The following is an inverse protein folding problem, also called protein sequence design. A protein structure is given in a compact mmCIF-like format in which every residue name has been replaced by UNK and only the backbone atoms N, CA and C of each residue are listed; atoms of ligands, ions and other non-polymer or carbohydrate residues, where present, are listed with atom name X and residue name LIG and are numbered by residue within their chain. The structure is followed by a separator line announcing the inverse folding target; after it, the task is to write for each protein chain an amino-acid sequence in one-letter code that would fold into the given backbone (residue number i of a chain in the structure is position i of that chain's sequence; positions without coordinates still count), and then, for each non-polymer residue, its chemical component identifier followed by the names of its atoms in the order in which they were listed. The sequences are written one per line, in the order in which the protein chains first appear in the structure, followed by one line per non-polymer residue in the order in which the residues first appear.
data_IF_206704572910
#
_entry.id   IF_206704572910
#
_cell.length_a   1.000
_cell.length_b   1.000
_cell.length_c   1.000
_cell.angle_alpha   90.00
_cell.angle_beta   90.00
_cell.angle_gamma   90.00
#
_symmetry.space_group_name_H-M   'P 1'
#
loop_
_entity.id
_entity.type
_entity.pdbx_description
1 polymer ?
#
# COMPACT_ATOMS: atom_id res chain seq x y z
N UNK A 1 7.05 10.24 9.37
CA UNK A 1 7.83 8.94 9.37
C UNK A 1 9.63 9.31 9.24
N UNK A 2 10.47 9.79 9.97
CA UNK A 2 12.22 9.82 9.65
C UNK A 2 12.42 8.19 9.93
N UNK A 3 13.65 8.30 8.92
CA UNK A 3 14.06 6.28 9.43
C UNK A 3 13.63 5.19 9.08
N UNK A 4 12.45 5.27 8.52
CA UNK A 4 11.56 4.07 8.91
C UNK A 4 10.64 4.02 10.46
N UNK A 5 10.65 4.68 11.11
CA UNK A 5 9.99 4.68 12.09
C UNK A 5 8.81 5.16 11.96
N UNK A 6 7.59 4.28 12.41
CA UNK A 6 6.38 5.33 12.71
C UNK A 6 6.26 6.16 13.56
N UNK A 7 6.13 7.72 13.85
CA UNK A 7 5.85 8.31 14.66
C UNK A 7 4.51 7.83 16.34
N UNK A 8 4.29 7.80 16.58
CA UNK A 8 3.58 7.46 17.08
C UNK A 8 2.81 9.19 17.81
N UNK A 9 3.17 10.02 17.96
CA UNK A 9 2.71 11.19 18.44
C UNK A 9 1.30 11.92 17.16
N UNK A 10 1.76 11.30 15.38
CA UNK A 10 0.89 11.66 14.47
C UNK A 10 -0.24 10.63 14.81
N UNK A 11 -1.62 11.41 15.09
CA UNK A 11 -2.51 10.67 15.04
C UNK A 11 -3.04 9.66 14.28
N UNK A 12 -4.00 8.88 13.73
CA UNK A 12 -4.03 7.74 12.64
C UNK A 12 -5.02 8.73 11.99
N UNK A 13 -4.95 8.98 10.53
CA UNK A 13 -5.57 10.13 9.66
C UNK A 13 -7.23 10.18 9.71
N UNK A 14 -7.64 9.92 10.81
CA UNK A 14 -9.05 9.67 9.94
C UNK A 14 -10.13 10.84 9.84
N UNK A 15 -9.80 12.16 10.05
CA UNK A 15 -9.87 13.80 9.48
C UNK A 15 -10.03 13.40 7.66
N UNK A 16 -9.46 12.54 6.81
CA UNK A 16 -9.87 12.02 5.59
C UNK A 16 -11.19 11.90 5.33
N UNK A 17 -11.81 10.78 6.16
CA UNK A 17 -13.34 10.83 6.06
C UNK A 17 -14.38 11.96 6.41
N UNK A 18 -13.88 12.97 7.24
CA UNK A 18 -14.48 14.30 7.37
C UNK A 18 -15.48 13.84 8.61
N UNK A 19 -16.20 15.02 9.00
CA UNK A 19 -16.72 15.63 10.69
C UNK A 19 -18.16 15.47 10.22
N UNK A 20 -18.58 15.50 12.25
CA UNK A 20 -19.80 15.12 11.92
C UNK A 20 -21.18 14.43 11.58
N UNK A 21 -22.12 15.15 11.33
CA UNK A 21 -23.10 14.51 10.53
C UNK A 21 -22.91 14.02 8.72
N UNK A 22 -22.34 14.09 8.64
CA UNK A 22 -21.92 14.20 7.19
C UNK A 22 -20.28 13.57 7.15
N UNK A 23 -19.26 12.53 8.10
CA UNK A 23 -18.63 11.56 8.59
C UNK A 23 -18.91 10.88 6.80
N UNK A 24 -18.10 10.44 6.40
CA UNK A 24 -18.04 8.67 6.10
C UNK A 24 -19.05 7.86 6.09
N UNK A 25 -19.65 7.14 6.04
CA UNK A 25 -20.30 6.05 6.46
C UNK A 25 -19.93 5.32 6.20
N UNK A 26 -18.63 4.73 5.11
CA UNK A 26 -18.29 3.83 5.06
C UNK A 26 -16.64 3.75 5.69
N UNK A 27 -16.35 4.46 6.81
CA UNK A 27 -15.14 4.62 7.34
C UNK A 27 -14.64 3.15 8.02
N UNK A 28 -15.61 2.77 8.59
CA UNK A 28 -15.20 1.37 9.12
C UNK A 28 -15.20 0.44 8.64
N UNK A 29 -15.61 0.06 8.04
CA UNK A 29 -15.79 -0.60 6.92
C UNK A 29 -14.09 -0.26 5.48
N UNK A 30 -13.94 0.82 5.30
CA UNK A 30 -13.10 1.26 4.09
C UNK A 30 -11.74 0.57 4.97
N UNK A 31 -11.44 1.32 6.25
CA UNK A 31 -10.52 0.77 7.17
C UNK A 31 -9.64 -0.84 7.37
N UNK A 32 -11.48 -1.35 7.68
CA UNK A 32 -11.63 -3.22 8.17
C UNK A 32 -11.40 -3.61 6.26
N UNK A 33 -11.95 -3.41 5.45
CA UNK A 33 -11.25 -3.57 4.07
C UNK A 33 -9.92 -3.85 3.76
N UNK A 34 -8.88 -2.61 4.26
CA UNK A 34 -7.85 -2.08 3.53
C UNK A 34 -6.80 -2.65 4.83
N UNK A 35 -7.25 -3.17 5.91
CA UNK A 35 -6.25 -4.37 6.87
C UNK A 35 -6.54 -5.53 6.51
N UNK A 36 -7.38 -6.41 5.73
CA UNK A 36 -7.47 -7.24 5.38
C UNK A 36 -6.93 -7.32 4.05
N UNK A 37 -6.85 -6.61 2.84
CA UNK A 37 -6.56 -6.66 2.06
C UNK A 37 -4.70 -6.53 1.82
N UNK A 38 -3.98 -6.00 3.29
CA UNK A 38 -2.60 -5.58 3.61
C UNK A 38 -2.70 -6.79 3.91
N UNK A 39 -3.13 -7.66 5.03
CA UNK A 39 -2.57 -8.79 5.82
C UNK A 39 -2.57 -9.71 4.91
N UNK A 40 -3.45 -10.09 3.80
CA UNK A 40 -3.70 -11.07 2.59
C UNK A 40 -2.64 -10.82 1.48
N UNK A 41 -2.29 -10.06 1.67
CA UNK A 41 -0.97 -8.87 0.22
C UNK A 41 0.20 -9.68 0.63
N UNK A 42 1.13 -9.03 1.94
CA UNK A 42 1.85 -9.54 3.16
C UNK A 42 1.96 -10.55 3.43
N UNK A 43 0.84 -11.47 3.38
CA UNK A 43 0.79 -13.14 3.60
C UNK A 43 1.50 -13.55 2.83
N UNK A 44 1.44 -13.16 0.92
CA UNK A 44 1.36 -13.83 -0.62
C UNK A 44 2.56 -13.73 -0.77
N UNK A 45 2.65 -12.35 -0.93
CA UNK A 45 3.76 -11.59 -1.23
C UNK A 45 4.99 -10.47 -0.78
N UNK A 46 6.27 -10.87 -1.17
CA UNK A 46 7.24 -9.90 -1.02
C UNK A 46 7.29 -8.51 -1.78
N UNK A 47 7.59 -7.14 -0.85
CA UNK A 47 7.49 -5.88 -1.37
C UNK A 47 8.54 -5.49 -1.38
N UNK A 48 9.22 -5.14 -2.73
CA UNK A 48 10.49 -4.28 -2.96
C UNK A 48 10.17 -3.32 -3.89
N UNK A 49 11.81 -2.54 -3.74
CA UNK A 49 12.27 -1.58 -4.42
C UNK A 49 12.45 -2.18 -5.90
N UNK A 50 12.00 -1.42 -7.19
CA UNK A 50 12.21 -2.16 -8.73
C UNK A 50 14.04 -1.97 -8.74
N UNK A 51 14.39 -2.66 -9.59
CA UNK A 51 15.89 -2.73 -10.09
C UNK A 51 16.07 -2.63 -11.57
N UNK A 52 16.87 -1.37 -11.99
CA UNK A 52 17.24 -1.16 -13.15
C UNK A 52 17.85 -2.70 -14.29
N UNK A 53 18.20 -2.86 -15.50
CA UNK A 53 18.99 -3.40 -16.11
C UNK A 53 20.52 -3.71 -15.53
N UNK A 54 20.49 -2.87 -15.10
CA UNK A 54 22.03 -3.10 -14.49
C UNK A 54 22.44 -3.56 -12.88
N UNK A 55 20.93 -3.73 -12.15
CA UNK A 55 20.55 -4.29 -10.43
C UNK A 55 20.62 -3.08 -9.65
N UNK A 56 20.76 -1.94 -10.31
CA UNK A 56 20.43 -0.53 -9.28
C UNK A 56 19.24 -0.49 -8.85
N UNK A 57 18.83 0.20 -7.87
CA UNK A 57 17.95 0.29 -7.42
C UNK A 57 17.02 1.88 -7.97
N UNK A 58 15.79 1.55 -7.91
CA UNK A 58 15.21 2.73 -8.97
C UNK A 58 14.58 3.22 -7.73
N UNK A 59 14.92 4.43 -7.36
CA UNK A 59 14.05 5.34 -5.96
C UNK A 59 12.59 5.93 -6.62
N UNK A 60 12.01 5.82 -5.97
CA UNK A 60 10.48 6.42 -5.74
C UNK A 60 10.83 7.60 -5.47
N UNK A 61 10.34 8.74 -7.04
CA UNK A 61 10.10 10.07 -7.00
C UNK A 61 9.61 10.78 -5.54
N UNK A 62 8.52 9.98 -5.32
CA UNK A 62 7.83 10.32 -4.08
C UNK A 62 6.78 11.61 -4.57
N UNK A 63 6.52 11.73 -6.05
CA UNK A 63 5.43 12.46 -6.51
C UNK A 63 3.90 11.96 -7.04
N UNK A 64 3.59 12.77 -6.63
CA UNK A 64 1.84 12.79 -6.28
C UNK A 64 1.09 13.66 -7.26
N UNK A 65 0.11 12.87 -7.72
CA UNK A 65 -0.98 13.48 -8.90
C UNK A 65 -1.78 14.46 -7.84
N UNK A 66 -2.03 15.30 -9.23
CA UNK A 66 -2.69 16.14 -8.20
C UNK A 66 -4.39 16.09 -8.85
N UNK A 67 -5.24 16.33 -7.78
CA UNK A 67 -6.75 16.27 -8.11
C UNK A 67 -7.61 16.14 -6.47
N UNK A 68 -9.16 15.80 -6.93
CA UNK A 68 -9.92 15.73 -5.79
C UNK A 68 -9.64 14.24 -5.36
N UNK A 69 -8.62 13.29 -5.66
CA UNK A 69 -7.72 12.47 -5.08
C UNK A 69 -6.61 12.16 -5.23
N UNK A 70 -6.06 12.48 -3.77
CA UNK A 70 -4.50 12.10 -4.02
C UNK A 70 -3.91 10.98 -4.23
N UNK A 71 -3.09 10.60 -4.95
CA UNK A 71 -2.01 8.89 -5.40
C UNK A 71 -0.96 9.26 -5.50
N UNK A 72 -0.14 8.41 -5.43
CA UNK A 72 1.03 8.91 -6.22
C UNK A 72 1.42 8.70 -7.73
N UNK A 73 2.24 9.38 -7.88
CA UNK A 73 2.29 9.04 -9.44
C UNK A 73 2.94 7.52 -9.76
N UNK A 74 2.51 7.55 -11.43
CA UNK A 74 3.03 5.96 -11.65
C UNK A 74 4.62 5.86 -10.97
N UNK A 75 4.67 4.74 -10.62
CA UNK A 75 6.42 4.08 -9.98
C UNK A 75 6.50 2.63 -10.28
N UNK A 76 7.51 2.41 -10.81
CA UNK A 76 7.94 0.69 -11.15
C UNK A 76 8.43 -0.04 -9.30
N UNK A 77 7.72 -0.85 -8.68
CA UNK A 77 8.16 -2.02 -7.94
C UNK A 77 8.42 -3.23 -8.17
N UNK A 78 9.05 -3.97 -7.31
CA UNK A 78 8.83 -5.48 -7.14
C UNK A 78 7.77 -6.01 -6.53
N UNK A 79 7.12 -6.71 -7.07
CA UNK A 79 6.22 -7.61 -6.13
C UNK A 79 6.49 -9.28 -6.47
N UNK A 80 6.64 -9.91 -5.48
CA UNK A 80 7.20 -11.57 -5.55
C UNK A 80 6.34 -12.05 -4.96
N UNK A 81 6.08 -13.47 -4.78
CA UNK A 81 5.39 -14.75 -4.26
C UNK A 81 6.55 -15.27 -3.10
N UNK A 82 6.14 -14.94 -1.86
CA UNK A 82 6.98 -15.02 -1.06
C UNK A 82 7.40 -16.92 -0.69
N UNK A 83 6.88 -17.64 -1.21
CA UNK A 83 7.24 -18.76 -1.04
C UNK A 83 6.47 -19.79 -2.86
N UNK A 84 6.93 -20.92 -3.17
CA UNK A 84 6.70 -21.44 -4.15
C UNK A 84 5.14 -21.81 -4.12
N UNK A 85 4.57 -22.35 -3.06
CA UNK A 85 3.09 -22.64 -2.32
C UNK A 85 2.38 -21.59 -2.67
N UNK A 86 2.76 -20.06 -2.95
CA UNK A 86 2.15 -18.86 -2.50
C UNK A 86 1.81 -18.59 -4.40
N UNK A 87 2.97 -18.76 -4.95
CA UNK A 87 3.00 -18.98 -6.46
C UNK A 87 1.95 -19.63 -6.79
N UNK A 88 2.08 -21.20 -6.22
CA UNK A 88 0.67 -21.96 -6.87
C UNK A 88 -0.19 -21.79 -6.72
N UNK A 89 -0.66 -20.72 -5.18
CA UNK A 89 -2.46 -20.74 -4.99
C UNK A 89 -2.36 -19.63 -5.96
N UNK A 90 -1.87 -18.56 -6.71
CA UNK A 90 -1.90 -17.51 -7.48
C UNK A 90 -2.11 -17.94 -8.99
N UNK A 91 -1.44 -19.02 -8.69
CA UNK A 91 -1.65 -19.76 -10.64
C UNK A 91 -2.89 -21.00 -10.87
N UNK A 92 -3.40 -21.61 -9.63
CA UNK A 92 -4.16 -22.66 -9.83
C UNK A 92 -6.02 -22.24 -10.24
N UNK A 93 -5.95 -20.79 -10.40
CA UNK A 93 -7.36 -20.27 -10.32
C UNK A 93 -7.11 -19.61 -11.91
N UNK A 94 -6.69 -19.42 -13.06
CA UNK A 94 -6.15 -19.11 -14.09
C UNK A 94 -6.30 -19.84 -15.04
#
# INVERSE_FOLDING_TARGET
MKAGVLNPDVPFPMETFGFGRRICAGKDLAIDSIKIMMASLLAVFDFGKAVDAEGNIIEISGEYLSGGLIHPAPFKCSIRPRREAAALLIMADT
#
